data_IF_525351883523
#
_entry.id   IF_525351883523
#
_cell.length_a   1.000
_cell.length_b   1.000
_cell.length_c   1.000
_cell.angle_alpha   90.00
_cell.angle_beta   90.00
_cell.angle_gamma   90.00
#
_symmetry.space_group_name_H-M   'P 1'
#
loop_
_entity.id
_entity.type
_entity.pdbx_description
1 polymer ?
#
# COMPACT_ATOMS: atom_id res chain seq x y z
N UNK A 1 9.22 13.43 42.01
CA UNK A 1 8.85 13.51 40.46
C UNK A 1 7.64 14.47 40.20
N UNK A 2 7.44 15.69 40.63
CA UNK A 2 6.39 16.47 40.68
C UNK A 2 6.44 18.12 40.04
N UNK A 3 7.66 17.99 40.18
CA UNK A 3 8.17 19.22 39.68
C UNK A 3 7.78 19.51 37.48
N UNK A 4 8.02 18.65 36.75
CA UNK A 4 8.11 18.45 35.44
C UNK A 4 6.64 18.20 34.72
N UNK A 5 5.67 18.37 35.36
CA UNK A 5 4.07 17.58 34.88
C UNK A 5 3.96 18.29 33.29
N UNK A 6 4.15 18.03 32.32
CA UNK A 6 3.56 18.33 31.20
C UNK A 6 2.11 18.80 31.17
N UNK A 7 1.88 20.48 30.49
CA UNK A 7 0.42 20.64 30.81
C UNK A 7 -0.16 21.09 29.47
N UNK A 8 0.72 20.46 28.32
CA UNK A 8 0.00 20.85 27.18
C UNK A 8 0.74 20.20 25.75
N UNK A 9 0.30 19.26 24.88
CA UNK A 9 1.12 18.84 23.99
C UNK A 9 1.86 19.76 23.12
N UNK A 10 3.03 20.00 22.77
CA UNK A 10 3.72 20.84 21.15
C UNK A 10 2.53 21.38 20.09
N UNK A 11 2.08 20.05 19.65
CA UNK A 11 1.47 20.32 18.77
C UNK A 11 0.23 21.38 18.63
N UNK A 12 -0.23 20.92 20.19
CA UNK A 12 -1.36 21.22 19.88
C UNK A 12 -1.88 23.22 20.51
N UNK A 13 -0.54 23.69 20.80
CA UNK A 13 -0.36 24.90 21.11
C UNK A 13 -0.99 25.86 19.89
N UNK A 14 -1.87 27.14 20.04
CA UNK A 14 -2.10 27.53 18.94
C UNK A 14 -2.28 29.75 19.21
N UNK A 15 -2.52 30.24 18.78
CA UNK A 15 -2.42 31.75 18.96
C UNK A 15 -3.02 32.41 19.85
N UNK A 16 -4.33 31.49 20.56
CA UNK A 16 -5.04 31.69 21.05
C UNK A 16 -4.51 30.95 23.12
N UNK A 17 -3.53 30.68 22.26
CA UNK A 17 -2.90 30.35 23.90
C UNK A 17 -1.48 31.22 24.79
N UNK A 18 -1.48 32.30 23.94
CA UNK A 18 -0.74 33.67 24.07
C UNK A 18 -0.59 34.39 25.33
N UNK A 19 0.06 34.48 26.15
CA UNK A 19 0.40 34.88 27.29
C UNK A 19 0.37 33.73 28.48
N UNK A 20 0.29 32.34 28.00
CA UNK A 20 0.13 31.12 28.96
C UNK A 20 1.73 30.73 29.36
N UNK A 21 1.68 30.33 30.59
CA UNK A 21 2.74 29.34 31.22
C UNK A 21 2.41 28.05 30.67
N UNK A 22 3.11 27.44 30.09
CA UNK A 22 3.42 26.08 29.66
C UNK A 22 4.47 25.08 30.34
N UNK A 23 4.36 24.07 30.14
CA UNK A 23 5.53 22.89 30.87
C UNK A 23 5.14 21.82 29.38
N UNK A 24 6.18 21.33 28.25
CA UNK A 24 6.40 21.01 27.43
C UNK A 24 7.67 20.07 27.72
N UNK A 25 7.42 18.59 27.27
CA UNK A 25 7.96 17.67 27.08
C UNK A 25 7.93 16.91 25.80
N UNK A 26 9.54 16.92 25.48
CA UNK A 26 9.80 16.56 24.16
C UNK A 26 11.24 15.89 23.49
N UNK A 27 11.03 15.83 22.22
CA UNK A 27 12.64 15.66 22.02
C UNK A 27 12.88 16.73 20.98
N UNK A 28 14.19 17.24 20.72
CA UNK A 28 15.05 18.09 19.81
C UNK A 28 14.60 17.84 18.69
N UNK A 29 14.30 18.57 17.73
CA UNK A 29 14.07 18.15 16.43
C UNK A 29 15.21 18.97 15.65
N UNK A 30 15.24 20.17 16.03
CA UNK A 30 16.22 20.92 15.14
C UNK A 30 16.08 22.15 16.46
N UNK A 31 17.79 22.61 15.61
CA UNK A 31 18.50 23.33 16.50
C UNK A 31 18.92 24.70 15.44
N UNK A 32 18.83 26.16 15.53
CA UNK A 32 18.93 26.87 14.95
C UNK A 32 19.67 28.08 15.33
N UNK A 33 21.17 28.59 15.75
CA UNK A 33 21.98 29.44 16.57
C UNK A 33 22.06 30.76 15.89
N UNK A 34 21.90 31.50 16.04
CA UNK A 34 21.68 33.32 15.45
C UNK A 34 22.70 33.90 16.11
N UNK A 35 23.22 33.37 17.37
CA UNK A 35 24.09 34.01 18.57
C UNK A 35 23.27 34.58 19.50
N UNK A 36 22.54 35.80 19.62
CA UNK A 36 21.53 36.55 20.51
C UNK A 36 20.77 35.46 20.57
N UNK A 37 20.06 34.83 20.10
CA UNK A 37 19.02 33.95 20.09
C UNK A 37 19.28 32.55 19.60
N UNK A 38 18.91 31.44 20.33
CA UNK A 38 18.53 29.77 19.82
C UNK A 38 17.16 29.84 20.04
N UNK A 39 17.25 28.51 18.43
CA UNK A 39 15.53 28.18 18.49
C UNK A 39 16.05 26.82 18.11
N UNK A 40 14.81 26.27 19.20
CA UNK A 40 15.08 24.88 19.38
C UNK A 40 13.33 24.32 18.74
N UNK A 41 13.48 23.73 17.57
CA UNK A 41 12.02 22.99 17.34
C UNK A 41 11.99 21.44 18.37
N UNK A 42 11.20 21.73 19.00
CA UNK A 42 10.61 20.51 20.11
C UNK A 42 9.21 19.75 19.77
N UNK A 43 9.34 18.69 19.51
CA UNK A 43 8.96 17.00 18.63
C UNK A 43 8.04 16.66 20.25
N UNK A 44 6.70 16.39 19.74
CA UNK A 44 6.16 14.98 20.37
C UNK A 44 5.09 14.98 19.40
N UNK A 45 4.80 13.68 20.09
CA UNK A 45 3.50 13.08 19.52
C UNK A 45 1.95 13.75 18.68
N UNK A 46 2.02 14.64 18.93
CA UNK A 46 1.03 15.76 18.47
C UNK A 46 1.81 16.67 17.58
N UNK A 47 2.81 17.30 17.51
CA UNK A 47 3.74 17.86 16.66
C UNK A 47 4.90 18.57 17.22
N UNK A 48 5.02 19.69 16.58
CA UNK A 48 6.33 20.46 16.92
C UNK A 48 6.14 21.76 17.53
N UNK A 49 6.88 22.39 18.06
CA UNK A 49 6.41 23.93 18.72
C UNK A 49 7.70 24.59 18.53
N UNK A 50 8.25 25.91 18.13
CA UNK A 50 9.62 26.65 18.22
C UNK A 50 9.92 27.07 19.37
N UNK A 51 10.98 26.59 20.29
CA UNK A 51 11.54 27.23 21.80
C UNK A 51 12.03 28.24 21.47
N UNK A 52 12.46 29.27 21.69
CA UNK A 52 13.47 30.67 21.64
C UNK A 52 13.98 30.68 23.30
N UNK A 53 15.22 31.08 22.90
CA UNK A 53 15.83 31.20 24.04
C UNK A 53 16.94 32.62 23.97
N UNK A 54 16.57 33.02 24.69
CA UNK A 54 17.77 34.98 24.32
C UNK A 54 18.51 34.95 25.32
N UNK A 55 19.43 35.90 24.65
CA UNK A 55 20.59 36.30 25.79
C UNK A 55 20.56 36.78 26.92
N UNK A 56 18.74 37.26 27.07
CA UNK A 56 18.46 38.29 28.71
C UNK A 56 19.02 36.96 29.53
N UNK A 57 18.62 35.56 29.06
CA UNK A 57 19.08 34.10 30.08
C UNK A 57 20.16 34.10 29.39
N UNK A 58 21.27 34.03 29.86
CA UNK A 58 22.33 34.04 29.54
C UNK A 58 22.78 32.34 30.12
N UNK A 59 22.65 32.50 31.12
CA UNK A 59 23.14 30.40 31.37
C UNK A 59 22.06 29.81 31.15
N UNK A 60 21.20 29.78 30.53
CA UNK A 60 19.96 28.96 30.13
C UNK A 60 20.25 28.85 28.58
N UNK A 61 20.42 30.03 27.83
CA UNK A 61 21.32 30.10 26.54
C UNK A 61 22.40 29.38 26.32
N UNK A 62 23.25 29.58 27.29
CA UNK A 62 24.46 28.19 27.02
C UNK A 62 24.21 26.62 27.41
N UNK A 63 22.93 26.45 28.11
CA UNK A 63 22.98 25.50 28.53
C UNK A 63 22.09 24.69 27.74
N UNK A 64 20.77 25.22 26.55
CA UNK A 64 20.57 25.07 25.70
C UNK A 64 21.15 25.12 24.17
N UNK A 65 21.87 25.72 24.08
CA UNK A 65 23.49 25.70 22.79
C UNK A 65 23.98 23.98 22.82
N UNK A 66 24.17 23.37 24.15
CA UNK A 66 24.80 22.34 24.28
C UNK A 66 23.52 21.18 23.62
N UNK A 67 22.72 21.09 23.61
CA UNK A 67 22.08 20.58 23.18
C UNK A 67 22.08 19.52 21.47
N UNK A 68 21.95 17.96 21.53
CA UNK A 68 21.90 17.44 20.46
C UNK A 68 20.71 17.18 19.65
N UNK A 69 20.79 16.61 18.51
CA UNK A 69 19.56 16.45 18.17
C UNK A 69 18.95 14.81 18.90
N UNK A 70 17.47 14.88 18.86
CA UNK A 70 16.95 13.98 19.86
C UNK A 70 16.78 13.66 21.09
N UNK A 71 18.07 14.96 21.67
CA UNK A 71 17.60 14.94 22.85
C UNK A 71 16.37 15.07 23.82
N UNK A 72 16.29 14.53 24.83
CA UNK A 72 14.62 14.71 25.83
C UNK A 72 14.68 15.40 26.53
N UNK A 73 14.15 16.41 26.68
CA UNK A 73 13.58 17.37 27.75
C UNK A 73 12.32 17.89 28.07
N UNK A 74 12.42 18.56 29.22
CA UNK A 74 11.01 19.25 29.49
C UNK A 74 11.69 20.83 29.83
N UNK A 75 10.68 21.55 29.07
CA UNK A 75 10.66 23.28 28.86
C UNK A 75 9.87 23.88 29.80
N UNK A 76 10.05 24.53 30.97
CA UNK A 76 8.57 25.95 31.01
C UNK A 76 9.02 27.56 30.78
N UNK A 77 7.86 27.37 30.23
CA UNK A 77 7.87 29.12 29.60
C UNK A 77 6.66 29.55 29.06
N UNK A 78 6.98 30.82 28.60
CA UNK A 78 5.45 31.25 27.99
C UNK A 78 4.96 31.27 26.47
N UNK A 79 4.23 31.36 26.23
CA UNK A 79 3.44 31.38 24.74
C UNK A 79 3.38 32.70 24.42
N UNK A 80 4.59 32.99 23.46
CA UNK A 80 4.12 34.41 22.43
C UNK A 80 3.60 34.15 21.29
N UNK A 81 2.94 35.12 20.62
CA UNK A 81 2.88 35.13 19.05
C UNK A 81 4.19 35.50 18.40
N UNK A 82 4.34 35.22 17.10
CA UNK A 82 5.54 35.48 16.40
C UNK A 82 4.77 36.68 15.54
N UNK A 83 5.93 37.61 15.36
CA UNK A 83 6.27 38.34 14.17
C UNK A 83 5.24 38.16 13.01
N UNK A 84 4.60 39.22 12.34
CA UNK A 84 3.21 38.22 11.50
C UNK A 84 4.38 37.98 10.18
N UNK A 85 5.59 38.30 10.29
CA UNK A 85 6.89 37.70 8.59
C UNK A 85 7.24 36.85 9.14
N UNK A 86 7.62 36.35 10.45
CA UNK A 86 8.20 34.88 11.15
C UNK A 86 7.17 33.84 11.38
N UNK A 87 5.86 33.85 10.68
CA UNK A 87 5.01 33.36 10.92
C UNK A 87 4.85 31.87 9.53
N UNK A 88 5.14 30.60 10.53
CA UNK A 88 5.35 29.53 9.84
C UNK A 88 3.74 28.48 8.75
N UNK A 89 3.28 28.83 8.19
CA UNK A 89 2.33 28.45 7.33
C UNK A 89 2.28 26.88 7.57
N UNK A 90 3.54 26.19 7.81
CA UNK A 90 3.64 24.99 7.64
C UNK A 90 3.80 23.72 8.52
N UNK A 91 3.59 24.77 9.56
CA UNK A 91 3.11 24.05 11.09
C UNK A 91 1.72 24.54 11.53
N UNK A 92 1.18 23.72 12.57
CA UNK A 92 0.17 24.21 13.03
C UNK A 92 0.36 25.15 14.43
N UNK A 93 1.29 25.26 14.46
CA UNK A 93 1.87 26.34 15.84
C UNK A 93 2.34 27.22 15.41
N UNK A 94 3.04 27.34 13.56
CA UNK A 94 3.47 28.35 13.29
C UNK A 94 3.39 30.28 13.77
N UNK A 95 2.50 30.36 14.20
CA UNK A 95 1.89 31.35 14.76
C UNK A 95 2.52 31.81 16.41
N UNK A 96 2.84 31.37 17.28
CA UNK A 96 3.14 31.07 18.30
C UNK A 96 4.78 30.27 18.11
N UNK A 97 5.39 30.47 19.48
CA UNK A 97 6.78 30.69 20.08
C UNK A 97 6.35 30.07 21.73
N UNK A 98 7.45 29.45 21.98
CA UNK A 98 7.69 29.78 23.80
C UNK A 98 8.97 30.14 24.20
N UNK A 99 8.74 31.02 24.86
CA UNK A 99 10.28 32.02 25.18
C UNK A 99 10.12 31.23 26.29
N UNK A 100 11.60 30.57 26.77
CA UNK A 100 11.93 29.80 27.43
C UNK A 100 12.28 30.32 28.69
N UNK A 101 11.79 29.57 30.40
CA UNK A 101 12.64 29.93 31.26
C UNK A 101 13.59 28.92 31.90
N UNK A 102 12.73 27.70 32.07
CA UNK A 102 13.61 26.54 32.41
C UNK A 102 13.34 25.67 31.64
N UNK A 103 14.73 24.61 31.78
CA UNK A 103 15.11 23.50 31.17
C UNK A 103 15.49 22.78 31.90
N UNK A 104 14.96 21.37 31.63
CA UNK A 104 15.80 20.23 32.48
C UNK A 104 15.89 19.24 30.68
N UNK A 105 17.25 18.68 31.01
CA UNK A 105 17.37 17.28 30.25
C UNK A 105 16.86 16.36 30.94
N UNK A 106 15.92 15.43 30.17
CA UNK A 106 15.68 14.39 31.14
C UNK A 106 16.63 13.16 30.75
N UNK A 107 17.12 12.68 29.16
CA UNK A 107 18.34 12.37 28.72
C UNK A 107 19.13 12.28 27.59
N UNK A 108 20.09 12.54 27.15
CA UNK A 108 21.20 13.16 26.26
C UNK A 108 21.21 11.98 25.40
N UNK A 109 21.23 11.97 23.92
CA UNK A 109 20.90 11.38 22.43
C UNK A 109 22.18 11.30 22.68
N UNK A 110 22.66 10.12 21.77
CA UNK A 110 23.82 9.86 21.03
C UNK A 110 23.37 10.77 19.60
N UNK A 111 24.55 11.31 18.84
CA UNK A 111 23.93 11.58 17.63
C UNK A 111 23.68 10.21 16.60
N UNK A 112 22.01 10.74 15.96
CA UNK A 112 21.24 9.65 15.27
C UNK A 112 22.13 9.25 13.84
N UNK A 113 21.66 8.15 13.72
CA UNK A 113 22.45 7.49 12.84
C UNK A 113 21.85 7.76 11.64
N UNK A 114 20.56 8.68 11.07
CA UNK A 114 19.76 9.56 10.35
C UNK A 114 19.13 10.43 10.56
N UNK A 115 18.78 11.54 10.44
CA UNK A 115 17.96 12.94 10.96
C UNK A 115 16.66 12.19 10.68
N UNK A 116 15.74 12.53 11.86
CA UNK A 116 14.45 11.84 11.99
C UNK A 116 13.60 13.21 11.34
N UNK A 117 13.19 12.84 9.54
CA UNK A 117 12.55 14.02 8.49
C UNK A 117 12.19 12.93 7.60
N UNK A 118 10.88 13.25 7.29
CA UNK A 118 9.90 13.33 5.94
C UNK A 118 10.42 14.06 4.83
N UNK A 119 10.85 13.99 3.39
CA UNK A 119 10.82 12.39 3.32
C UNK A 119 12.49 12.11 3.77
N UNK A 120 12.21 10.37 4.27
CA UNK A 120 13.53 9.70 4.25
C UNK A 120 14.59 9.71 3.49
N UNK A 121 15.57 10.40 4.40
CA UNK A 121 17.23 10.36 3.57
C UNK A 121 17.82 9.33 4.23
N UNK A 122 17.68 8.56 4.29
CA UNK A 122 18.51 7.66 4.84
C UNK A 122 17.34 5.94 4.20
N UNK A 123 19.22 4.84 4.11
CA UNK A 123 18.65 3.71 3.09
C UNK A 123 17.59 2.61 3.80
N UNK A 124 16.59 2.43 3.31
CA UNK A 124 15.71 1.32 3.95
C UNK A 124 16.12 0.26 4.89
N UNK A 125 17.32 -0.33 4.88
CA UNK A 125 17.91 -0.79 5.48
C UNK A 125 18.20 -0.50 6.84
N UNK A 126 18.92 0.85 6.99
CA UNK A 126 19.55 1.36 8.23
C UNK A 126 18.28 1.93 8.90
N UNK A 127 16.78 2.49 7.99
CA UNK A 127 15.50 2.81 8.70
C UNK A 127 15.17 1.57 9.50
N UNK A 128 14.79 0.06 9.06
CA UNK A 128 14.64 -1.10 10.03
C UNK A 128 15.80 -1.36 10.77
N UNK A 129 17.07 -1.28 10.62
CA UNK A 129 17.87 -1.18 12.42
C UNK A 129 17.67 -0.55 13.28
N UNK A 130 17.50 0.39 13.14
CA UNK A 130 16.51 1.62 14.14
C UNK A 130 15.24 2.02 14.15
N UNK A 131 14.30 1.01 13.51
CA UNK A 131 13.25 1.33 13.49
C UNK A 131 12.30 2.23 14.66
N UNK A 132 12.76 1.88 15.68
CA UNK A 132 12.41 3.01 17.15
C UNK A 132 12.73 4.25 17.02
N UNK A 133 13.76 4.90 15.93
CA UNK A 133 14.06 6.28 15.72
C UNK A 133 13.08 6.78 14.54
N UNK A 134 13.35 5.30 13.57
CA UNK A 134 12.24 5.42 12.53
C UNK A 134 11.02 5.94 12.27
N UNK A 135 10.09 5.26 13.14
CA UNK A 135 9.04 5.63 14.25
C UNK A 135 8.57 6.73 14.56
N UNK A 136 9.69 7.55 14.95
CA UNK A 136 9.49 9.01 15.07
C UNK A 136 8.99 10.08 14.06
N UNK A 137 9.01 9.00 12.84
CA UNK A 137 8.96 10.54 11.77
C UNK A 137 7.71 11.00 11.92
N UNK A 138 6.99 11.90 11.25
CA UNK A 138 5.51 12.48 11.23
C UNK A 138 4.76 11.25 10.22
N UNK A 139 5.26 11.30 8.98
CA UNK A 139 4.48 10.06 8.32
C UNK A 139 4.56 8.66 9.07
N UNK A 140 5.25 7.92 9.48
CA UNK A 140 5.01 6.88 10.53
C UNK A 140 4.24 6.75 11.32
N UNK A 141 4.26 7.86 12.64
CA UNK A 141 3.36 8.23 13.50
C UNK A 141 1.96 8.23 12.86
N UNK A 142 1.87 9.19 11.54
CA UNK A 142 0.52 9.00 10.66
C UNK A 142 -0.13 7.99 10.48
N UNK A 143 0.93 7.03 10.01
CA UNK A 143 0.43 5.43 9.71
C UNK A 143 0.08 4.58 10.76
N UNK A 144 0.60 4.99 11.93
CA UNK A 144 0.11 4.51 13.63
C UNK A 144 -0.96 4.61 13.77
N UNK A 145 -1.36 5.65 13.81
CA UNK A 145 -2.26 6.41 14.10
C UNK A 145 -3.47 6.08 13.29
N UNK A 146 -3.56 6.19 11.82
CA UNK A 146 -4.06 5.58 11.11
C UNK A 146 -4.73 4.11 10.91
N UNK A 147 -3.89 3.57 11.63
CA UNK A 147 -4.15 1.79 11.88
C UNK A 147 -4.72 1.45 12.83
N UNK A 148 -4.72 2.55 14.03
CA UNK A 148 -5.22 2.03 15.01
C UNK A 148 -6.80 2.64 15.10
N UNK A 149 -6.88 3.90 14.59
CA UNK A 149 -8.54 4.57 13.76
C UNK A 149 -9.29 3.42 13.72
N UNK A 150 -8.62 3.14 12.10
CA UNK A 150 -9.10 1.77 11.49
C UNK A 150 -9.41 0.77 12.23
N UNK A 151 -8.71 -0.08 12.99
CA UNK A 151 -8.99 -1.25 13.80
C UNK A 151 -10.34 -0.93 14.77
N UNK A 152 -10.02 0.15 15.37
CA UNK A 152 -11.45 0.83 16.81
C UNK A 152 -12.54 1.06 15.45
N UNK A 153 -12.76 1.57 14.45
CA UNK A 153 -13.62 1.97 13.33
C UNK A 153 -14.37 0.17 12.98
N UNK A 154 -13.34 -0.69 12.55
CA UNK A 154 -13.74 -1.86 12.24
C UNK A 154 -14.56 -2.45 13.63
N UNK A 155 -13.72 -2.31 14.96
CA UNK A 155 -14.81 -3.32 16.07
C UNK A 155 -16.12 -2.21 16.16
N UNK A 156 -15.83 -1.24 16.39
CA UNK A 156 -17.16 -0.67 16.66
C UNK A 156 -18.20 -0.20 15.52
N UNK A 157 -17.95 -1.06 14.30
CA UNK A 157 -18.62 -1.35 13.09
C UNK A 157 -19.62 -2.83 13.71
N UNK A 158 -18.33 -4.21 13.55
CA UNK A 158 -18.84 -4.75 13.55
C UNK A 158 -19.88 -5.31 14.59
N UNK A 159 -19.11 -4.76 15.98
CA UNK A 159 -20.54 -4.51 17.36
C UNK A 159 -21.75 -3.89 17.09
N UNK A 160 -21.54 -2.55 16.16
CA UNK A 160 -23.24 -2.17 15.76
C UNK A 160 -24.12 -3.48 14.68
N UNK A 161 -23.31 -3.84 14.37
CA UNK A 161 -23.73 -5.01 13.57
C UNK A 161 -24.19 -6.16 14.29
N UNK A 162 -23.76 -6.63 15.22
CA UNK A 162 -24.45 -7.55 16.25
C UNK A 162 -23.47 -9.10 15.99
N UNK A 163 -22.02 -8.82 15.63
CA UNK A 163 -21.01 -9.20 15.33
C UNK A 163 -20.09 -9.76 17.16
N UNK A 164 -19.31 -10.96 17.30
CA UNK A 164 -18.84 -10.81 18.56
C UNK A 164 -17.35 -11.45 18.33
N UNK A 165 -16.59 -10.55 18.76
CA UNK A 165 -15.00 -10.43 18.89
C UNK A 165 -14.56 -11.87 19.86
N UNK A 166 -14.57 -13.30 19.00
CA UNK A 166 -14.06 -14.09 19.64
C UNK A 166 -12.34 -14.59 19.44
N UNK A 167 -11.60 -14.56 20.35
CA UNK A 167 -10.29 -15.33 19.77
C UNK A 167 -10.07 -16.75 19.94
N UNK A 168 -8.92 -17.23 19.08
CA UNK A 168 -8.88 -18.41 18.35
C UNK A 168 -7.49 -18.57 18.76
N UNK A 169 -7.27 -20.02 19.12
CA UNK A 169 -5.61 -20.35 19.59
C UNK A 169 -4.63 -20.04 18.21
N UNK A 170 -3.53 -20.02 18.94
CA UNK A 170 -2.46 -19.81 17.62
C UNK A 170 -1.79 -21.02 18.03
N UNK A 171 -1.86 -22.25 18.66
CA UNK A 171 -1.07 -23.16 18.60
C UNK A 171 -1.92 -24.36 18.03
N UNK A 172 -2.11 -24.52 16.92
CA UNK A 172 -3.05 -25.18 16.25
C UNK A 172 -2.19 -26.73 15.87
N UNK A 173 -3.15 -27.46 15.16
CA UNK A 173 -2.51 -28.61 14.43
C UNK A 173 -2.54 -28.50 12.36
N UNK A 174 -1.40 -28.82 12.13
CA UNK A 174 -0.78 -28.55 10.80
C UNK A 174 -2.25 -29.27 9.67
N UNK A 175 -2.15 -28.24 8.81
CA UNK A 175 -2.96 -28.87 7.75
C UNK A 175 -2.41 -28.57 6.42
N UNK A 176 -2.52 -30.08 5.72
CA UNK A 176 -1.41 -30.04 4.63
C UNK A 176 -1.98 -29.27 3.46
N UNK A 177 -2.86 -28.52 3.39
CA UNK A 177 -3.39 -27.70 2.56
C UNK A 177 -3.37 -26.47 2.27
N UNK A 178 -2.93 -25.38 1.55
CA UNK A 178 -2.60 -24.23 1.70
C UNK A 178 -1.34 -23.91 1.42
N UNK A 179 -0.91 -23.13 2.13
CA UNK A 179 0.73 -22.22 2.30
C UNK A 179 1.68 -23.16 3.40
N UNK A 180 2.30 -23.06 3.67
CA UNK A 180 3.37 -23.94 4.25
C UNK A 180 3.70 -23.16 5.98
N UNK A 181 3.25 -24.20 6.70
CA UNK A 181 3.16 -23.95 8.41
C UNK A 181 4.35 -23.49 8.56
N UNK A 182 4.11 -22.09 9.94
CA UNK A 182 5.84 -22.34 10.61
C UNK A 182 5.15 -23.46 11.73
N UNK A 183 6.15 -24.49 12.44
CA UNK A 183 5.51 -25.31 13.10
C UNK A 183 6.31 -24.53 14.57
N UNK A 184 5.66 -24.98 15.54
CA UNK A 184 6.33 -24.90 16.85
C UNK A 184 6.35 -26.29 17.47
N UNK A 185 7.90 -26.60 17.89
CA UNK A 185 8.01 -28.21 18.72
C UNK A 185 7.54 -28.10 20.39
N UNK A 186 6.61 -29.15 20.58
CA UNK A 186 6.07 -29.58 21.72
C UNK A 186 7.05 -30.44 22.73
N UNK A 187 7.22 -29.13 23.92
CA UNK A 187 8.39 -29.78 24.78
C UNK A 187 7.78 -31.52 25.38
N UNK A 188 6.12 -30.90 25.49
CA UNK A 188 5.50 -32.15 26.01
C UNK A 188 5.31 -33.36 25.71
N UNK A 189 4.78 -33.36 24.27
CA UNK A 189 4.50 -34.40 23.73
C UNK A 189 6.06 -34.34 22.39
N UNK A 190 7.14 -35.56 22.75
CA UNK A 190 8.35 -35.62 22.02
C UNK A 190 7.81 -35.83 20.52
N UNK A 191 8.26 -35.40 19.69
CA UNK A 191 8.19 -35.86 18.05
C UNK A 191 6.73 -34.84 17.50
N UNK A 192 6.27 -34.39 18.59
CA UNK A 192 5.19 -34.04 18.01
C UNK A 192 4.89 -31.71 17.90
N UNK A 193 4.81 -31.33 16.81
CA UNK A 193 4.87 -29.99 16.86
C UNK A 193 3.05 -29.50 16.61
N UNK A 194 3.15 -28.21 17.16
CA UNK A 194 1.84 -26.98 16.51
C UNK A 194 2.39 -26.55 15.40
N UNK A 195 1.19 -25.77 15.32
CA UNK A 195 1.24 -25.10 13.62
C UNK A 195 0.84 -23.46 13.91
N UNK A 196 1.30 -22.70 13.81
CA UNK A 196 0.90 -21.35 13.72
C UNK A 196 -0.16 -20.95 12.47
N UNK A 197 -1.38 -20.61 13.10
CA UNK A 197 -2.43 -20.65 11.77
C UNK A 197 -2.44 -19.85 10.70
N UNK A 198 -2.54 -20.15 9.13
CA UNK A 198 -2.43 -19.49 8.19
C UNK A 198 -3.87 -17.86 7.95
N UNK A 199 -4.66 -18.61 8.61
CA UNK A 199 -5.72 -18.01 9.05
C UNK A 199 -6.82 -18.74 10.21
N UNK A 200 -7.84 -18.44 10.97
CA UNK A 200 -8.46 -18.92 11.64
C UNK A 200 -9.66 -19.80 10.70
N UNK A 201 -9.84 -20.33 9.80
CA UNK A 201 -10.45 -20.26 9.06
C UNK A 201 -11.45 -21.76 9.73
N UNK A 202 -11.31 -23.06 10.52
CA UNK A 202 -11.06 -24.04 10.60
C UNK A 202 -12.34 -23.95 12.04
N UNK A 203 -11.44 -22.29 13.04
CA UNK A 203 -11.96 -22.35 14.34
C UNK A 203 -13.18 -21.28 13.75
N UNK A 204 -13.39 -20.76 12.96
CA UNK A 204 -14.72 -19.72 12.56
C UNK A 204 -16.08 -20.45 11.83
N UNK A 205 -15.56 -21.38 11.53
CA UNK A 205 -16.43 -22.57 11.38
C UNK A 205 -16.87 -23.36 12.44
N UNK A 206 -16.15 -23.52 13.14
CA UNK A 206 -16.96 -24.30 14.83
C UNK A 206 -17.87 -23.24 15.20
N UNK A 207 -17.22 -21.97 15.10
CA UNK A 207 -17.84 -21.02 15.80
C UNK A 207 -19.49 -20.91 15.44
N UNK A 208 -19.74 -21.14 13.83
CA UNK A 208 -20.87 -20.80 13.46
C UNK A 208 -22.07 -22.11 13.91
N UNK A 209 -20.66 -23.65 13.69
CA UNK A 209 -21.62 -24.71 14.32
C UNK A 209 -22.34 -24.72 16.02
N UNK A 210 -21.48 -23.78 16.44
CA UNK A 210 -21.55 -23.89 18.08
C UNK A 210 -22.56 -22.66 18.82
N UNK A 211 -23.47 -21.91 17.31
CA UNK A 211 -24.45 -21.08 17.20
C UNK A 211 -23.57 -19.81 17.81
N UNK A 212 -22.90 -19.53 17.34
CA UNK A 212 -22.40 -17.85 17.21
C UNK A 212 -22.68 -17.00 16.72
N UNK A 213 -23.08 -17.64 15.31
CA UNK A 213 -23.96 -16.86 13.79
C UNK A 213 -23.56 -15.69 13.39
N UNK A 214 -22.60 -14.93 13.99
CA UNK A 214 -21.54 -13.89 13.88
C UNK A 214 -20.93 -13.73 14.18
N UNK A 215 -19.35 -13.59 13.75
CA UNK A 215 -18.16 -13.73 14.32
C UNK A 215 -17.13 -12.60 13.52
N UNK A 216 -16.53 -12.04 14.43
CA UNK A 216 -15.03 -11.23 13.66
C UNK A 216 -14.09 -11.44 14.69
N UNK A 217 -12.78 -11.48 13.98
CA UNK A 217 -11.71 -10.83 14.40
C UNK A 217 -10.41 -10.25 14.11
N UNK A 218 -10.23 -9.89 14.78
CA UNK A 218 -8.97 -8.28 14.27
C UNK A 218 -7.45 -9.66 14.80
N UNK A 219 -7.35 -10.51 13.80
CA UNK A 219 -6.15 -11.99 14.22
C UNK A 219 -4.86 -11.59 13.27
N UNK A 220 -3.83 -12.06 14.16
CA UNK A 220 -2.70 -12.28 13.76
C UNK A 220 -2.51 -13.84 12.72
N UNK A 221 -2.00 -13.45 11.79
CA UNK A 221 -1.88 -14.85 10.90
C UNK A 221 -0.20 -14.88 10.12
N UNK A 222 0.10 -16.35 10.08
CA UNK A 222 1.71 -16.63 9.80
C UNK A 222 1.30 -17.75 8.70
N UNK A 223 2.45 -17.43 7.57
CA UNK A 223 2.75 -18.11 6.47
C UNK A 223 4.33 -18.44 6.31
N UNK A 224 4.72 -19.36 5.52
CA UNK A 224 5.99 -19.87 5.88
C UNK A 224 6.38 -19.40 4.09
N UNK A 225 6.17 -18.68 3.45
CA UNK A 225 6.50 -17.93 1.99
C UNK A 225 7.18 -17.14 1.83
N UNK A 226 7.84 -17.12 0.68
CA UNK A 226 9.21 -16.50 0.35
C UNK A 226 8.34 -14.52 0.13
N UNK A 227 8.83 -13.78 0.52
CA UNK A 227 8.59 -12.59 0.48
C UNK A 227 8.29 -11.59 -0.49
N UNK A 228 7.17 -10.88 -0.62
CA UNK A 228 7.49 -9.96 -1.05
C UNK A 228 7.59 -8.09 -0.87
N UNK A 229 7.20 -7.38 -1.75
CA UNK A 229 6.79 -6.16 -1.38
C UNK A 229 5.48 -5.83 -0.54
N UNK A 230 4.29 -6.65 -0.81
CA UNK A 230 3.21 -6.81 -0.31
C UNK A 230 2.95 -7.89 0.58
N UNK A 231 3.91 -9.03 1.16
CA UNK A 231 3.73 -9.64 1.86
C UNK A 231 4.81 -9.77 3.03
N UNK A 232 4.19 -10.66 4.15
CA UNK A 232 5.01 -10.63 4.99
C UNK A 232 5.11 -11.95 5.92
N UNK A 233 6.14 -12.51 6.47
CA UNK A 233 5.46 -13.93 7.21
C UNK A 233 4.38 -13.79 8.33
N UNK A 234 4.37 -12.87 9.10
CA UNK A 234 3.23 -12.64 10.07
C UNK A 234 2.60 -11.18 9.72
N UNK A 235 1.63 -11.15 9.26
CA UNK A 235 0.05 -10.11 9.24
C UNK A 235 -0.79 -10.88 9.74
N UNK A 236 -1.80 -9.45 9.90
CA UNK A 236 -2.77 -9.29 10.85
C UNK A 236 -4.22 -9.25 9.53
N UNK A 237 -5.02 -9.92 9.72
CA UNK A 237 -6.15 -10.17 8.66
C UNK A 237 -7.73 -9.50 9.69
N UNK A 238 -8.20 -8.95 9.35
CA UNK A 238 -9.89 -9.13 9.25
C UNK A 238 -10.70 -10.15 8.91
N UNK A 239 -10.60 -11.10 10.08
CA UNK A 239 -11.59 -12.27 9.49
C UNK A 239 -12.82 -12.19 10.21
N UNK A 240 -13.92 -12.62 9.16
CA UNK A 240 -15.72 -11.97 9.24
C UNK A 240 -15.80 -13.81 9.13
N UNK A 241 -17.24 -14.26 10.04
CA UNK A 241 -18.16 -15.18 9.27
C UNK A 241 -19.52 -15.11 9.95
N UNK A 242 -19.85 -15.83 9.32
CA UNK A 242 -22.17 -15.61 9.42
C UNK A 242 -22.67 -17.09 9.34
N UNK A 243 -23.58 -17.10 9.43
CA UNK A 243 -24.76 -18.32 9.35
C UNK A 243 -25.91 -17.62 8.59
N UNK A 244 -26.20 -18.18 7.74
CA UNK A 244 -27.70 -18.39 7.55
C UNK A 244 -27.84 -17.23 6.44
N UNK A 245 -26.55 -16.49 5.89
CA UNK A 245 -26.46 -15.48 4.76
C UNK A 245 -26.40 -15.98 3.50
N UNK A 246 -26.69 -15.18 2.29
CA UNK A 246 -26.15 -15.78 1.25
C UNK A 246 -24.58 -14.46 0.80
N UNK A 247 -24.15 -14.55 -0.37
CA UNK A 247 -23.28 -13.73 -0.96
C UNK A 247 -24.17 -12.29 -0.86
N UNK A 248 -24.72 -11.78 -1.27
CA UNK A 248 -25.47 -10.41 -1.35
C UNK A 248 -25.26 -10.04 -0.04
N UNK A 249 -26.09 -10.31 1.07
CA UNK A 249 -25.83 -9.70 2.66
C UNK A 249 -23.99 -9.63 2.82
N UNK A 250 -23.10 -10.52 2.77
CA UNK A 250 -21.84 -10.80 2.76
C UNK A 250 -21.27 -9.05 2.33
N UNK A 251 -21.39 -9.35 0.36
CA UNK A 251 -21.07 -7.87 0.05
C UNK A 251 -21.52 -6.97 0.02
N UNK A 252 -22.92 -6.74 0.94
CA UNK A 252 -23.72 -5.21 1.58
C UNK A 252 -22.59 -5.05 3.17
N UNK A 253 -22.60 -6.05 3.59
CA UNK A 253 -21.46 -5.76 4.82
C UNK A 253 -20.17 -5.51 4.92
N UNK A 254 -19.55 -6.08 3.81
CA UNK A 254 -18.31 -5.68 4.02
C UNK A 254 -18.14 -3.88 2.76
N UNK A 255 -18.95 -3.48 2.44
CA UNK A 255 -19.13 -2.79 1.48
C UNK A 255 -19.59 -1.72 2.56
N UNK A 256 -20.28 -1.43 2.97
CA UNK A 256 -20.69 -0.81 4.43
C UNK A 256 -19.48 -0.46 5.36
N UNK A 257 -18.82 -1.33 5.83
CA UNK A 257 -17.21 -1.54 6.83
C UNK A 257 -16.25 -0.67 5.98
N UNK A 258 -16.06 -0.74 4.58
CA UNK A 258 -15.03 0.10 3.67
C UNK A 258 -15.24 1.13 3.56
N UNK A 259 -16.44 1.77 3.17
CA UNK A 259 -17.12 2.98 3.52
C UNK A 259 -16.76 3.59 4.44
N UNK A 260 -17.24 3.48 5.84
CA UNK A 260 -16.89 3.63 7.23
C UNK A 260 -15.58 4.06 7.51
N UNK A 261 -14.40 3.01 6.83
CA UNK A 261 -13.37 3.56 7.16
C UNK A 261 -12.54 4.37 6.09
N UNK A 262 -13.08 4.20 5.07
CA UNK A 262 -12.06 5.57 4.54
C UNK A 262 -12.70 6.76 4.63
N UNK A 263 -13.75 7.10 5.24
CA UNK A 263 -14.03 8.58 6.21
C UNK A 263 -12.55 8.75 6.72
N UNK A 264 -11.95 8.28 7.31
CA UNK A 264 -10.97 8.29 7.90
C UNK A 264 -9.79 9.16 7.27
N UNK A 265 -9.64 8.82 6.15
CA UNK A 265 -8.94 9.36 5.14
C UNK A 265 -9.15 10.69 4.45
N UNK A 266 -10.80 11.20 4.24
CA UNK A 266 -11.83 11.93 4.17
C UNK A 266 -12.67 11.49 3.03
N UNK A 267 -12.55 10.32 2.58
CA UNK A 267 -13.14 9.60 1.16
C UNK A 267 -14.52 9.06 2.05
N UNK A 268 -15.75 9.23 0.72
CA UNK A 268 -16.41 8.73 0.44
C UNK A 268 -16.47 7.61 -1.14
N UNK A 269 -16.79 6.25 0.02
CA UNK A 269 -16.27 5.22 -1.14
C UNK A 269 -18.00 5.13 -1.87
N UNK A 270 -18.05 5.30 -2.97
CA UNK A 270 -19.62 4.66 -3.43
C UNK A 270 -19.72 3.07 -3.57
N UNK A 271 -21.09 2.94 -3.00
CA UNK A 271 -21.47 1.68 -3.14
C UNK A 271 -22.65 1.58 -3.87
N UNK A 272 -23.18 0.39 -4.16
CA UNK A 272 -22.72 -1.09 -4.38
C UNK A 272 -21.47 -1.03 -5.09
N UNK A 273 -20.22 -1.88 -4.97
CA UNK A 273 -19.07 -1.40 -5.32
C UNK A 273 -19.50 -2.50 -7.14
N UNK A 274 -19.11 -2.28 -8.36
CA UNK A 274 -19.06 -3.33 -9.35
C UNK A 274 -18.33 -4.66 -9.11
N UNK A 275 -19.07 -5.34 -9.98
CA UNK A 275 -18.55 -6.89 -9.97
C UNK A 275 -18.25 -6.97 -11.38
N UNK A 276 -17.14 -7.88 -11.43
CA UNK A 276 -16.31 -8.54 -12.26
C UNK A 276 -16.19 -10.15 -11.59
N UNK A 277 -16.94 -10.90 -13.18
CA UNK A 277 -16.39 -12.60 -13.34
C UNK A 277 -15.17 -12.04 -13.26
N UNK A 278 -14.77 -13.30 -12.59
CA UNK A 278 -13.46 -13.81 -12.82
C UNK A 278 -12.53 -13.87 -14.15
N UNK A 279 -13.61 -14.75 -14.79
CA UNK A 279 -13.36 -14.75 -16.58
C UNK A 279 -13.72 -13.62 -17.27
N UNK A 280 -14.32 -12.53 -16.50
CA UNK A 280 -14.30 -11.21 -17.30
C UNK A 280 -13.44 -9.90 -17.00
N UNK A 281 -12.44 -10.35 -15.80
CA UNK A 281 -11.04 -10.18 -14.98
C UNK A 281 -9.94 -10.37 -15.97
N UNK A 282 -10.04 -11.60 -16.06
CA UNK A 282 -8.70 -12.24 -16.91
C UNK A 282 -9.04 -11.87 -18.64
N UNK A 283 -10.18 -12.12 -19.09
CA UNK A 283 -10.31 -11.72 -20.67
C UNK A 283 -9.64 -10.01 -20.63
N UNK A 284 -10.71 -9.41 -19.71
CA UNK A 284 -10.09 -8.11 -19.81
C UNK A 284 -8.90 -7.23 -19.75
N UNK A 285 -8.10 -7.99 -18.59
CA UNK A 285 -7.07 -7.51 -17.66
C UNK A 285 -5.67 -8.45 -17.67
N UNK A 286 -6.39 -9.51 -17.46
CA UNK A 286 -5.34 -10.43 -17.63
C UNK A 286 -5.00 -10.81 -16.00
N UNK A 287 -5.73 -10.88 -15.02
CA UNK A 287 -6.01 -10.48 -13.72
C UNK A 287 -6.93 -10.97 -13.14
N UNK A 288 -7.13 -10.97 -11.47
CA UNK A 288 -8.11 -11.54 -10.54
C UNK A 288 -8.12 -10.41 -9.79
N UNK A 289 -7.45 -9.59 -9.91
CA UNK A 289 -6.91 -8.36 -9.52
C UNK A 289 -6.87 -6.53 -10.24
N UNK A 290 -7.89 -6.19 -11.02
CA UNK A 290 -7.36 -5.33 -12.15
C UNK A 290 -7.51 -4.10 -11.19
N UNK A 291 -6.87 -3.52 -11.68
CA UNK A 291 -6.37 -1.77 -11.45
C UNK A 291 -7.67 -0.81 -12.47
N UNK A 292 -8.93 -1.06 -11.76
CA UNK A 292 -9.92 -0.12 -13.12
C UNK A 292 -9.24 1.32 -13.38
N UNK A 293 -8.31 1.98 -12.63
CA UNK A 293 -7.80 3.83 -12.61
C UNK A 293 -7.07 2.98 -14.24
N UNK A 294 -6.56 2.53 -14.21
CA UNK A 294 -6.34 2.59 -15.88
C UNK A 294 -7.38 2.23 -16.99
N UNK A 295 -7.80 2.79 -18.00
CA UNK A 295 -8.69 2.76 -18.76
C UNK A 295 -8.88 1.26 -19.94
N UNK A 296 -7.49 0.82 -20.57
CA UNK A 296 -6.60 0.30 -21.45
C UNK A 296 -7.02 -1.17 -20.92
N UNK A 297 -7.68 -1.69 -21.96
CA UNK A 297 -7.85 -3.40 -21.96
C UNK A 297 -7.33 -4.47 -22.49
N UNK A 298 -7.45 -5.77 -22.35
CA UNK A 298 -6.71 -7.16 -23.23
C UNK A 298 -7.14 -7.08 -24.20
N UNK A 299 -7.26 -7.15 -25.44
CA UNK A 299 -7.89 -7.60 -26.47
C UNK A 299 -7.81 -8.82 -27.09
N UNK A 300 -8.61 -9.46 -27.57
CA UNK A 300 -7.97 -10.87 -28.64
C UNK A 300 -8.30 -11.12 -29.00
N UNK A 301 -6.98 -11.13 -30.55
CA UNK A 301 -7.26 -11.11 -31.91
C UNK A 301 -6.76 -12.09 -31.67
N UNK A 302 -7.05 -13.39 -31.31
CA UNK A 302 -7.02 -14.62 -32.08
C UNK A 302 -8.44 -15.33 -33.46
N UNK A 303 -8.68 -14.27 -33.41
CA UNK A 303 -9.93 -14.72 -34.36
C UNK A 303 -9.29 -13.88 -36.11
N UNK A 304 -8.56 -13.08 -35.57
CA UNK A 304 -7.78 -12.41 -36.78
C UNK A 304 -6.82 -13.41 -37.37
N UNK A 305 -6.29 -14.13 -36.66
CA UNK A 305 -4.80 -14.73 -37.23
C UNK A 305 -5.15 -15.45 -38.55
N UNK A 306 -6.44 -16.41 -39.44
CA UNK A 306 -6.78 -16.61 -40.43
C UNK A 306 -6.29 -15.88 -41.64
N UNK A 307 -6.70 -14.72 -41.07
CA UNK A 307 -6.51 -13.12 -42.13
C UNK A 307 -5.38 -12.37 -42.81
N UNK A 308 -4.42 -13.04 -41.65
CA UNK A 308 -3.38 -12.02 -41.38
C UNK A 308 -1.80 -12.71 -42.27
N UNK A 309 -2.30 -14.15 -42.37
CA UNK A 309 -1.26 -14.50 -43.20
C UNK A 309 0.58 -15.01 -42.94
N UNK A 310 0.36 -15.05 -41.51
CA UNK A 310 1.43 -14.98 -40.76
C UNK A 310 1.87 -16.47 -40.25
N UNK A 311 2.48 -17.11 -40.43
CA UNK A 311 2.56 -19.09 -40.23
C UNK A 311 3.10 -18.79 -38.96
N UNK A 312 3.52 -17.61 -38.03
CA UNK A 312 4.10 -17.74 -36.43
C UNK A 312 2.91 -17.29 -35.81
N UNK A 313 1.92 -16.98 -35.88
CA UNK A 313 0.76 -16.77 -35.38
C UNK A 313 -0.07 -18.24 -35.83
N UNK A 314 -0.30 -18.60 -36.78
CA UNK A 314 -1.26 -19.85 -36.97
C UNK A 314 -0.44 -20.68 -36.35
N UNK A 315 0.42 -21.42 -36.42
CA UNK A 315 1.58 -22.28 -35.17
C UNK A 315 0.79 -21.79 -33.78
N UNK A 316 1.12 -20.67 -33.23
CA UNK A 316 0.39 -20.66 -32.12
C UNK A 316 -1.11 -20.97 -31.89
N UNK A 317 -2.11 -20.52 -32.52
CA UNK A 317 -3.62 -21.02 -32.64
C UNK A 317 -3.43 -22.37 -32.73
N UNK A 318 -2.76 -22.69 -33.84
CA UNK A 318 -2.68 -24.26 -33.93
C UNK A 318 -2.48 -25.40 -32.66
N UNK A 319 -1.82 -24.93 -32.00
CA UNK A 319 -1.06 -25.00 -30.97
C UNK A 319 -1.93 -24.98 -29.54
N UNK A 320 -3.11 -24.59 -29.59
CA UNK A 320 -4.31 -24.17 -28.79
C UNK A 320 -4.06 -23.01 -28.31
N UNK A 321 -3.11 -22.18 -28.54
CA UNK A 321 -2.55 -20.65 -28.38
C UNK A 321 -3.96 -19.85 -28.20
N UNK A 322 -3.97 -18.18 -27.90
CA UNK A 322 -4.09 -17.01 -28.04
C UNK A 322 -3.54 -16.14 -29.07
N UNK A 323 -3.67 -15.60 -29.06
CA UNK A 323 -3.48 -13.68 -29.56
C UNK A 323 -4.21 -12.97 -28.47
N UNK A 324 -3.40 -11.99 -27.81
CA UNK A 324 -3.54 -11.26 -26.98
C UNK A 324 -2.97 -9.83 -27.53
N UNK A 325 -3.61 -8.66 -27.91
CA UNK A 325 -2.99 -7.58 -27.23
C UNK A 325 -3.48 -6.41 -26.68
N UNK A 326 -2.72 -5.56 -26.08
CA UNK A 326 -2.87 -4.55 -25.57
C UNK A 326 -2.22 -3.09 -26.16
N UNK A 327 -3.32 -2.12 -26.93
CA UNK A 327 -3.04 -0.48 -27.15
C UNK A 327 -2.51 -0.06 -26.18
N UNK A 328 -0.94 0.74 -26.32
CA UNK A 328 -0.44 1.71 -25.69
C UNK A 328 -0.79 2.99 -25.98
N UNK A 329 -1.40 3.59 -25.12
CA UNK A 329 -1.87 5.11 -25.40
C UNK A 329 -0.83 6.12 -25.47
N UNK A 330 0.25 7.08 -26.39
CA UNK A 330 1.71 7.54 -26.16
C UNK A 330 2.32 6.66 -26.74
N UNK A 331 2.22 5.56 -27.39
CA UNK A 331 3.29 5.02 -27.27
C UNK A 331 4.21 4.54 -28.51
N UNK A 332 4.11 5.48 -29.27
CA UNK A 332 4.46 6.00 -30.80
C UNK A 332 5.99 6.45 -29.99
N UNK A 333 6.26 7.13 -29.50
CA UNK A 333 7.58 8.01 -28.81
C UNK A 333 8.41 6.41 -28.54
N UNK A 334 8.07 5.35 -27.93
CA UNK A 334 9.09 3.98 -27.99
C UNK A 334 10.37 4.01 -28.90
N UNK A 335 11.57 4.33 -28.26
CA UNK A 335 12.55 4.10 -29.39
C UNK A 335 12.36 2.72 -29.43
N UNK A 336 13.28 2.03 -31.00
CA UNK A 336 13.50 0.95 -31.72
C UNK A 336 14.28 -0.38 -30.20
N UNK A 337 15.50 0.19 -29.28
CA UNK A 337 15.85 -0.24 -28.08
C UNK A 337 15.31 -0.15 -27.24
N UNK A 338 14.07 0.42 -26.46
CA UNK A 338 12.97 0.40 -25.92
C UNK A 338 12.33 -0.74 -26.02
N UNK A 339 11.81 -0.63 -27.48
CA UNK A 339 11.10 -2.38 -27.88
C UNK A 339 11.76 -3.22 -27.98
N UNK A 340 12.89 -3.28 -28.32
CA UNK A 340 14.02 -4.61 -28.00
C UNK A 340 14.41 -5.07 -26.13
N UNK A 341 14.13 -3.96 -25.71
CA UNK A 341 14.34 -4.23 -24.07
C UNK A 341 12.79 -4.86 -23.48
N UNK A 342 11.75 -4.28 -24.35
CA UNK A 342 10.28 -5.10 -24.10
C UNK A 342 9.90 -6.61 -24.57
N UNK A 343 10.66 -6.52 -25.71
CA UNK A 343 10.71 -7.90 -26.11
C UNK A 343 11.69 -8.97 -25.26
N UNK A 344 12.31 -8.47 -24.75
CA UNK A 344 13.77 -9.36 -24.22
C UNK A 344 12.72 -9.75 -22.70
N UNK A 345 12.09 -8.79 -22.18
CA UNK A 345 11.64 -8.84 -20.53
C UNK A 345 10.45 -9.60 -21.09
N UNK A 346 9.42 -9.70 -21.93
CA UNK A 346 8.11 -10.52 -22.22
C UNK A 346 8.96 -12.02 -22.46
N UNK A 347 9.99 -12.50 -22.75
CA UNK A 347 10.94 -13.81 -23.04
C UNK A 347 11.25 -14.25 -21.73
N UNK A 348 11.76 -13.54 -21.12
CA UNK A 348 12.13 -13.69 -19.33
C UNK A 348 10.84 -14.32 -18.37
N UNK A 349 9.57 -13.89 -19.32
CA UNK A 349 8.45 -14.00 -18.52
C UNK A 349 7.76 -15.05 -19.05
N UNK A 350 8.69 -16.18 -20.39
CA UNK A 350 8.18 -17.09 -20.96
C UNK A 350 7.27 -16.78 -22.51
N UNK A 351 7.16 -16.17 -22.61
CA UNK A 351 7.11 -15.80 -23.90
C UNK A 351 7.99 -15.76 -25.07
N UNK A 352 7.05 -16.16 -26.84
CA UNK A 352 8.90 -16.54 -27.20
C UNK A 352 8.76 -15.11 -28.02
N UNK A 353 7.79 -13.96 -27.79
CA UNK A 353 8.87 -12.96 -28.44
C UNK A 353 7.18 -11.98 -28.04
N UNK A 354 7.84 -10.56 -28.87
CA UNK A 354 6.60 -9.77 -28.65
C UNK A 354 6.55 -9.06 -30.57
N UNK A 355 5.63 -9.33 -30.19
CA UNK A 355 5.15 -8.54 -31.61
C UNK A 355 4.70 -6.58 -31.56
N UNK A 356 5.30 -6.13 -32.06
CA UNK A 356 4.86 -4.66 -31.68
C UNK A 356 4.58 -4.24 -33.10
N UNK A 357 3.33 -2.83 -32.90
CA UNK A 357 3.03 -2.39 -34.21
C UNK A 357 2.95 -1.05 -33.82
N UNK A 358 3.49 0.29 -35.42
CA UNK A 358 3.61 1.80 -34.58
C UNK A 358 2.96 2.39 -35.80
N UNK A 359 2.06 3.43 -35.84
CA UNK A 359 1.76 4.30 -36.74
C UNK A 359 3.08 5.23 -37.18
N UNK A 360 3.47 5.27 -38.34
CA UNK A 360 4.69 6.09 -39.04
C UNK A 360 3.39 7.27 -40.55
N UNK A 361 4.47 8.13 -40.63
CA UNK A 361 3.78 9.23 -41.67
C UNK A 361 3.07 8.39 -43.00
N UNK A 362 3.37 7.33 -43.47
CA UNK A 362 3.31 6.55 -44.65
C UNK A 362 2.11 5.05 -44.54
N UNK A 363 2.24 4.93 -43.13
CA UNK A 363 1.49 3.49 -42.91
C UNK A 363 1.77 3.22 -41.55
N UNK A 364 2.08 1.48 -41.22
CA UNK A 364 2.52 0.67 -40.23
C UNK A 364 3.88 0.69 -40.36
N UNK A 365 4.75 0.74 -38.94
CA UNK A 365 6.18 -0.24 -38.79
C UNK A 365 5.24 -1.09 -37.71
N UNK A 366 5.89 -2.42 -38.11
CA UNK A 366 5.49 -3.56 -37.21
C UNK A 366 6.86 -4.75 -37.18
N UNK A 367 6.93 -5.20 -35.99
CA UNK A 367 8.34 -5.90 -35.86
C UNK A 367 8.13 -7.31 -36.41
N UNK A 368 7.05 -7.59 -37.03
CA UNK A 368 6.41 -8.80 -37.84
C UNK A 368 6.43 -8.42 -38.93
N UNK A 369 6.56 -9.02 -40.20
CA UNK A 369 6.42 -8.25 -41.42
C UNK A 369 4.73 -8.99 -41.65
N UNK A 370 3.73 -7.68 -41.70
CA UNK A 370 2.47 -8.36 -42.50
C UNK A 370 2.23 -7.28 -43.40
N UNK A 371 1.25 -7.63 -44.38
CA UNK A 371 0.65 -6.44 -45.40
C UNK A 371 -0.32 -5.87 -44.52
N UNK A 372 0.15 -4.38 -45.10
CA UNK A 372 0.05 -3.21 -44.65
C UNK A 372 -1.96 -3.17 -44.64
N UNK A 373 -2.81 -3.53 -45.06
CA UNK A 373 -4.16 -4.32 -44.75
C UNK A 373 -4.27 -4.26 -43.63
N UNK A 374 -3.56 -5.83 -43.43
CA UNK A 374 -3.45 -7.16 -42.49
C UNK A 374 -3.30 -6.25 -40.95
N UNK A 375 -2.37 -5.52 -41.48
CA UNK A 375 -2.35 -4.25 -39.94
C UNK A 375 -2.27 -3.14 -39.40
N UNK A 376 -3.48 -2.80 -40.36
CA UNK A 376 -4.99 -1.82 -40.40
C UNK A 376 -5.85 -2.55 -39.94
N UNK A 377 -6.30 -3.63 -40.24
CA UNK A 377 -7.08 -4.49 -39.58
C UNK A 377 -6.95 -4.84 -38.01
N UNK A 378 -5.72 -5.19 -37.74
CA UNK A 378 -5.18 -5.35 -36.48
C UNK A 378 -5.14 -4.07 -35.37
N UNK A 379 -4.99 -3.01 -35.96
CA UNK A 379 -4.84 -1.49 -35.69
C UNK A 379 -6.31 -1.12 -35.26
N UNK A 380 -6.94 -1.33 -36.24
CA UNK A 380 -8.92 -0.69 -36.10
C UNK A 380 -9.52 -1.90 -35.02
N UNK A 381 -9.12 -3.05 -34.87
CA UNK A 381 -10.19 -4.06 -34.22
C UNK A 381 -9.09 -3.68 -32.54
N UNK A 382 -8.25 -3.54 -32.56
CA UNK A 382 -7.40 -3.31 -30.79
C UNK A 382 -7.91 -1.59 -30.66
N UNK A 383 -8.91 -1.10 -31.15
CA UNK A 383 -9.29 0.39 -31.55
C UNK A 383 -8.01 1.69 -30.92
N UNK A 384 -7.14 1.24 -31.30
CA UNK A 384 -5.68 2.17 -31.63
C UNK A 384 -5.96 3.27 -32.04
N UNK A 385 -5.02 4.40 -31.31
CA UNK A 385 -5.39 5.91 -31.61
C UNK A 385 -4.11 5.74 -32.85
N UNK A 386 -3.62 6.96 -33.39
CA UNK A 386 -2.92 7.18 -33.68
C UNK A 386 -1.31 7.17 -33.17
N UNK A 387 -1.33 8.11 -31.81
CA UNK A 387 -0.27 8.07 -31.31
C UNK A 387 0.18 6.74 -30.54
N UNK A 388 -0.53 5.76 -30.60
CA UNK A 388 -0.41 4.37 -29.77
C UNK A 388 0.20 3.62 -30.46
N UNK A 389 0.91 2.42 -29.70
CA UNK A 389 1.93 1.50 -29.54
C UNK A 389 0.86 0.09 -29.69
N UNK A 390 0.39 -0.71 -30.61
CA UNK A 390 -0.07 -1.79 -30.07
C UNK A 390 1.06 -3.09 -29.83
N UNK A 391 0.93 -3.69 -28.78
CA UNK A 391 1.93 -4.98 -28.63
C UNK A 391 0.77 -5.95 -28.89
N UNK A 392 1.93 -7.24 -29.16
CA UNK A 392 0.94 -8.54 -29.58
C UNK A 392 1.54 -9.27 -28.46
N UNK A 393 1.50 -10.86 -28.17
CA UNK A 393 2.10 -12.03 -27.78
C UNK A 393 1.35 -13.03 -27.94
N UNK A 394 1.45 -14.08 -28.20
CA UNK A 394 0.95 -15.32 -29.06
C UNK A 394 0.93 -16.39 -28.44
N UNK A 395 0.63 -17.06 -27.49
CA UNK A 395 0.81 -18.45 -26.53
C UNK A 395 -0.10 -18.61 -25.63
N UNK A 396 0.13 -19.73 -24.74
CA UNK A 396 -1.10 -20.16 -23.90
C UNK A 396 -1.53 -19.20 -23.24
N UNK A 397 -2.84 -19.12 -23.51
CA UNK A 397 -4.25 -18.48 -22.54
C UNK A 397 -3.92 -17.67 -21.72
N UNK A 398 -3.75 -18.29 -20.38
CA UNK A 398 -3.37 -18.14 -19.38
C UNK A 398 -1.83 -16.89 -19.26
N UNK A 399 -0.55 -17.75 -20.02
CA UNK A 399 0.65 -17.09 -19.73
C UNK A 399 0.61 -15.67 -20.57
N UNK A 400 -0.14 -15.55 -22.24
CA UNK A 400 0.00 -14.37 -22.79
C UNK A 400 -1.07 -13.19 -22.02
N UNK A 401 -2.31 -13.44 -21.19
CA UNK A 401 -3.47 -12.98 -21.01
C UNK A 401 -2.32 -12.01 -19.48
N UNK A 402 -1.66 -12.93 -18.69
CA UNK A 402 -0.88 -12.39 -17.47
C UNK A 402 0.51 -11.81 -18.11
N UNK A 403 1.08 -11.81 -18.80
CA UNK A 403 2.43 -10.90 -19.40
C UNK A 403 1.51 -9.64 -20.29
N UNK A 404 0.22 -9.63 -20.72
CA UNK A 404 0.11 -8.62 -21.66
C UNK A 404 -0.49 -7.67 -19.92
N UNK A 405 -1.32 -8.27 -18.85
CA UNK A 405 -1.39 -7.78 -17.85
C UNK A 405 -0.62 -6.96 -17.32
N UNK A 406 0.74 -7.50 -17.00
CA UNK A 406 1.62 -6.89 -16.57
C UNK A 406 2.30 -5.77 -16.86
N UNK A 407 2.47 -5.57 -18.45
CA UNK A 407 2.79 -4.44 -19.78
C UNK A 407 1.69 -3.23 -19.43
N UNK A 408 0.21 -3.64 -19.05
CA UNK A 408 -1.17 -2.71 -19.08
C UNK A 408 -0.68 -2.22 -17.53
N UNK A 409 -0.30 -2.86 -17.03
CA UNK A 409 0.19 -2.10 -15.04
C UNK A 409 1.87 -0.68 -15.92
N UNK A 410 2.26 -1.51 -16.19
CA UNK A 410 4.10 -0.83 -16.29
C UNK A 410 3.94 0.34 -17.31
N UNK A 411 3.04 0.20 -18.68
CA UNK A 411 3.29 1.11 -19.50
C UNK A 411 1.61 1.63 -20.03
N UNK A 412 0.82 1.47 -19.14
CA UNK A 412 -0.46 2.29 -19.25
C UNK A 412 -0.75 3.44 -18.24
N UNK A 413 -0.62 4.12 -17.99
CA UNK A 413 -0.60 5.47 -16.84
C UNK A 413 -2.29 5.23 -16.23
N UNK A 414 -2.58 5.63 -14.67
CA UNK A 414 -4.00 5.19 -14.68
C UNK A 414 -4.60 7.00 -15.46
N UNK A 415 -5.83 6.72 -15.29
CA UNK A 415 -6.50 8.25 -15.65
C UNK A 415 -5.94 8.89 -14.70
N UNK A 416 -5.65 10.37 -15.07
CA UNK A 416 -5.18 11.60 -14.26
C UNK A 416 -6.37 12.35 -13.49
N UNK A 417 -7.88 11.57 -14.05
CA UNK A 417 -8.68 12.49 -13.14
C UNK A 417 -9.03 11.14 -11.89
N UNK A 418 -8.45 10.10 -12.07
CA UNK A 418 -8.66 9.06 -11.00
C UNK A 418 -7.31 8.68 -9.76
N UNK A 419 -6.36 9.89 -10.24
CA UNK A 419 -5.09 9.51 -9.42
C UNK A 419 -5.15 9.60 -8.02
N UNK A 420 -6.34 10.15 -7.59
CA UNK A 420 -6.14 10.14 -5.96
C UNK A 420 -7.67 9.61 -5.33
N UNK A 421 -8.34 9.12 -6.65
CA UNK A 421 -9.64 8.20 -5.95
C UNK A 421 -9.41 6.64 -6.09
N UNK A 422 -10.14 5.97 -5.50
CA UNK A 422 -10.56 4.66 -5.24
C UNK A 422 -11.66 3.88 -6.02
N UNK A 423 -11.15 2.71 -6.72
CA UNK A 423 -11.96 1.86 -7.32
C UNK A 423 -12.40 0.46 -7.20
N UNK A 424 -13.02 0.38 -6.00
CA UNK A 424 -13.23 -1.11 -5.77
C UNK A 424 -13.87 -1.58 -6.54
N UNK A 425 -14.04 -3.10 -6.42
CA UNK A 425 -14.55 -3.91 -7.20
C UNK A 425 -14.58 -5.33 -6.29
N UNK A 426 -15.55 -6.26 -6.87
CA UNK A 426 -15.45 -7.70 -6.45
C UNK A 426 -15.51 -8.33 -7.76
N UNK A 427 -14.50 -9.28 -7.26
CA UNK A 427 -14.23 -10.28 -8.34
C UNK A 427 -15.05 -11.70 -7.68
N UNK A 428 -16.09 -12.54 -8.52
CA UNK A 428 -16.59 -13.19 -8.52
C UNK A 428 -16.84 -14.38 -9.13
N UNK A 429 -17.34 -15.19 -8.77
CA UNK A 429 -17.36 -16.73 -10.61
C UNK A 429 -16.15 -17.04 -10.52
N UNK A 430 -15.14 -17.30 -9.43
CA UNK A 430 -14.01 -17.83 -9.19
C UNK A 430 -14.16 -19.21 -9.65
N UNK A 431 -13.39 -19.81 -10.46
CA UNK A 431 -13.39 -21.61 -10.80
C UNK A 431 -13.24 -22.19 -9.52
N UNK A 432 -13.99 -23.21 -9.57
CA UNK A 432 -14.27 -24.45 -8.24
C UNK A 432 -12.82 -24.98 -7.93
N UNK A 433 -11.69 -25.07 -9.19
CA UNK A 433 -10.85 -26.29 -9.29
C UNK A 433 -9.74 -25.64 -9.89
N UNK A 434 -8.72 -25.45 -10.07
CA UNK A 434 -7.45 -25.47 -11.05
C UNK A 434 -7.00 -26.65 -11.70
N UNK A 435 -6.27 -26.11 -12.56
CA UNK A 435 -5.62 -27.93 -12.94
C UNK A 435 -3.87 -27.15 -12.65
N UNK A 436 -3.87 -28.35 -12.06
CA UNK A 436 -2.00 -28.55 -11.54
C UNK A 436 -1.41 -29.34 -12.62
N UNK A 437 -0.39 -28.47 -13.67
CA UNK A 437 0.59 -29.15 -14.29
C UNK A 437 1.04 -30.01 -13.66
N UNK A 438 1.84 -29.91 -12.70
CA UNK A 438 2.70 -30.49 -11.61
C UNK A 438 2.12 -31.83 -11.47
N UNK A 439 1.35 -31.63 -10.82
CA UNK A 439 0.19 -33.08 -10.01
C UNK A 439 -0.73 -33.41 -11.34
N UNK A 440 -0.69 -33.15 -12.53
CA UNK A 440 -1.71 -33.90 -13.50
C UNK A 440 -2.92 -33.76 -13.10
N UNK A 441 -3.62 -33.34 -12.09
CA UNK A 441 -5.00 -33.36 -11.78
C UNK A 441 -5.65 -32.05 -11.26
N UNK A 442 -6.80 -32.21 -10.91
CA UNK A 442 -7.34 -30.81 -10.39
C UNK A 442 -7.02 -30.66 -8.95
N UNK A 443 -6.63 -29.39 -8.85
CA UNK A 443 -5.91 -28.70 -7.54
C UNK A 443 -7.57 -27.96 -7.10
N UNK A 444 -7.69 -27.98 -5.70
CA UNK A 444 -8.81 -26.87 -4.89
C UNK A 444 -8.22 -25.39 -5.15
#
# INVERSE_FOLDING_TARGET
MTAWQRTHYCGHLRAQDEGREVVLCGWVQRQRDLGNLLFIDLRDREGVVQLVFSSANSPLLEEARRLGLEDCLGVRGKVRRRAPHLCNPRLATGEIEVEVEELVVFNRAATPPFVVIDPPQASEELRYRYRYLDLRRPSMQRHLRLRHEAALTIRNFFHRQGFLEVETPFLTKSTPEGARDYLVPSRIYRGRFFALPQSPQLFKQILMVAGVERYFQIVRCFRDEDLRADRQPEFTQIDVEMSFVDQEQIFSLIEEMMAEVWTLIGIDLKTPFPRLSYKEAWARYGTDKPDLRINTTLEDLTHLVPRLGSQVLQRAVEAGGRVIGLCVPGGQAFSRSQLSQLTRRVQDWGAKGLIWVKKKDNGWQASLPLPQENIALLWQTAKAEEDSLLLIVAGPEKQAREIMGRLRLELCPPDPKLKDTFRCLWITDFPLFEWSEEENRLVS
#
